data_IF_923579987972
#
_entry.id   IF_923579987972
#
_cell.length_a   1.000
_cell.length_b   1.000
_cell.length_c   1.000
_cell.angle_alpha   90.00
_cell.angle_beta   90.00
_cell.angle_gamma   90.00
#
_symmetry.space_group_name_H-M   'P 1'
#
loop_
_entity.id
_entity.type
_entity.pdbx_description
1 polymer ?
#
# COMPACT_ATOMS: atom_id res chain seq x y z
N UNK A 1 13.37 2.51 -22.74
CA UNK A 1 12.86 1.17 -22.55
C UNK A 1 12.20 1.22 -20.71
N UNK A 2 11.12 0.97 -20.99
CA UNK A 2 10.58 1.64 -19.17
C UNK A 2 10.81 -0.14 -18.03
N UNK A 3 10.47 0.00 -17.46
CA UNK A 3 10.35 -0.48 -15.99
C UNK A 3 9.27 -0.41 -15.18
N UNK A 4 8.37 -1.28 -14.55
CA UNK A 4 7.28 -0.98 -13.56
C UNK A 4 8.17 -1.29 -12.48
N UNK A 5 7.57 -0.33 -11.34
CA UNK A 5 7.85 -0.67 -9.98
C UNK A 5 7.26 -0.16 -9.23
N UNK A 6 7.09 -0.29 -8.05
CA UNK A 6 6.24 0.69 -6.85
C UNK A 6 7.37 1.68 -6.13
N UNK A 7 6.79 2.46 -5.33
CA UNK A 7 7.86 3.95 -5.07
C UNK A 7 8.06 3.30 -3.62
N UNK A 8 8.77 2.71 -3.05
CA UNK A 8 9.16 2.35 -1.62
C UNK A 8 9.16 3.44 -1.21
N UNK A 9 9.99 4.32 -0.89
CA UNK A 9 9.98 5.71 -0.03
C UNK A 9 8.73 6.32 0.37
N UNK A 10 7.71 6.09 -0.76
CA UNK A 10 6.50 7.13 -0.61
C UNK A 10 5.47 6.30 0.01
N UNK A 11 5.34 4.75 -0.29
CA UNK A 11 4.83 3.79 0.75
C UNK A 11 5.80 3.32 2.55
N UNK A 12 6.77 3.64 2.66
CA UNK A 12 7.20 3.89 3.88
C UNK A 12 6.72 4.95 4.80
N UNK A 13 6.66 6.13 3.92
CA UNK A 13 5.85 7.47 4.10
C UNK A 13 4.69 7.43 4.49
N UNK A 14 3.73 6.72 3.85
CA UNK A 14 2.17 6.39 3.93
C UNK A 14 2.11 5.66 4.97
N UNK A 15 3.12 4.54 5.16
CA UNK A 15 3.17 3.18 6.27
C UNK A 15 3.10 4.35 7.80
N UNK A 16 3.82 5.42 7.80
CA UNK A 16 4.34 5.68 8.94
C UNK A 16 3.28 7.18 9.51
N UNK A 17 2.39 7.84 8.41
CA UNK A 17 1.64 8.45 8.29
C UNK A 17 0.63 8.33 8.93
N UNK A 18 0.13 6.76 8.31
CA UNK A 18 -1.52 5.92 8.64
C UNK A 18 -0.93 5.35 9.82
N UNK A 19 0.50 5.00 10.70
CA UNK A 19 0.72 4.57 11.94
C UNK A 19 -0.24 4.47 12.86
N UNK A 20 -0.75 6.18 12.81
CA UNK A 20 -1.63 6.02 14.19
C UNK A 20 -2.87 5.95 13.94
N UNK A 21 -3.77 5.05 13.01
CA UNK A 21 -4.76 4.26 12.41
C UNK A 21 -4.97 3.07 13.44
N UNK A 22 -3.62 2.12 13.36
CA UNK A 22 -3.20 0.79 13.62
C UNK A 22 -2.67 1.03 15.27
N UNK A 23 -2.71 1.68 15.97
CA UNK A 23 -1.98 2.22 17.40
C UNK A 23 -3.05 1.67 18.36
N UNK A 24 -4.73 1.60 17.98
CA UNK A 24 -5.90 1.61 19.13
C UNK A 24 -5.87 0.26 18.98
N UNK A 25 -4.83 -0.91 18.95
CA UNK A 25 -5.39 -1.98 19.09
C UNK A 25 -4.01 -2.64 20.26
N UNK A 26 -3.45 -1.88 20.63
CA UNK A 26 -2.19 -2.27 21.73
C UNK A 26 -2.98 -2.39 22.84
N UNK A 27 -3.49 -3.47 23.45
CA UNK A 27 -3.87 -3.80 25.26
C UNK A 27 -2.91 -3.43 25.54
N UNK A 28 -3.41 -2.51 26.62
CA UNK A 28 -2.91 -1.89 27.54
C UNK A 28 -2.72 -2.69 28.34
N UNK A 29 -1.27 -3.80 28.50
CA UNK A 29 -1.08 -4.36 29.40
C UNK A 29 -0.65 -4.15 31.23
N UNK A 30 -2.20 -3.70 31.50
CA UNK A 30 -2.15 -2.88 33.19
C UNK A 30 -2.56 -4.98 33.41
N UNK A 31 -1.86 -5.75 34.58
CA UNK A 31 -2.16 -6.38 34.82
C UNK A 31 -4.09 -6.26 36.05
N UNK A 32 -4.97 -7.63 36.16
CA UNK A 32 -6.07 -7.43 36.12
C UNK A 32 -6.35 -7.05 37.55
N UNK A 33 -7.25 -6.22 38.06
CA UNK A 33 -8.01 -6.39 39.29
C UNK A 33 -9.50 -6.86 38.46
N UNK A 34 -10.58 -7.43 39.15
CA UNK A 34 -11.38 -8.15 39.27
C UNK A 34 -12.78 -7.12 39.02
N UNK A 35 -13.56 -8.23 38.23
CA UNK A 35 -15.08 -7.92 38.54
C UNK A 35 -15.33 -6.41 37.56
N UNK A 36 -16.04 -7.63 36.36
CA UNK A 36 -17.44 -6.56 35.75
C UNK A 36 -17.42 -5.41 34.57
N UNK A 37 -17.02 -5.77 33.13
CA UNK A 37 -17.68 -5.41 31.90
C UNK A 37 -18.07 -6.33 31.01
N UNK A 38 -19.15 -7.32 30.81
CA UNK A 38 -19.75 -7.02 29.70
C UNK A 38 -19.22 -7.62 28.06
N UNK A 39 -19.46 -9.20 28.03
CA UNK A 39 -19.06 -9.49 27.08
C UNK A 39 -20.08 -8.70 25.64
N UNK A 40 -19.33 -7.58 25.05
CA UNK A 40 -20.46 -7.21 23.52
C UNK A 40 -18.95 -7.87 22.38
N UNK A 41 -19.31 -8.88 21.71
CA UNK A 41 -18.97 -9.51 20.57
C UNK A 41 -18.59 -8.53 19.52
N UNK A 42 -17.58 -8.10 19.21
CA UNK A 42 -16.84 -7.68 17.61
C UNK A 42 -16.83 -8.48 16.84
N UNK A 43 -18.20 -9.08 16.71
CA UNK A 43 -18.44 -9.96 15.35
C UNK A 43 -17.42 -8.99 14.19
N UNK A 44 -16.05 -9.43 13.64
CA UNK A 44 -15.70 -8.54 12.61
C UNK A 44 -14.43 -8.91 12.87
N UNK A 45 -14.08 -9.93 12.87
CA UNK A 45 -12.53 -10.25 12.65
C UNK A 45 -11.64 -9.89 10.95
N UNK A 46 -11.64 -8.21 11.06
CA UNK A 46 -10.76 -7.82 10.48
C UNK A 46 -9.75 -9.13 9.55
N UNK A 47 -9.59 -9.91 8.96
CA UNK A 47 -9.00 -10.74 7.90
C UNK A 47 -8.00 -9.49 7.13
N UNK A 48 -7.29 -8.82 7.48
CA UNK A 48 -6.12 -8.14 6.98
C UNK A 48 -4.92 -8.47 7.46
N UNK A 49 -4.13 -8.39 6.79
CA UNK A 49 -2.31 -8.25 7.22
C UNK A 49 -3.01 -7.85 8.87
N UNK A 50 -2.12 -9.04 9.83
CA UNK A 50 -2.05 -8.95 11.16
C UNK A 50 -0.70 -7.68 11.51
N UNK A 51 -1.05 -7.32 12.30
CA UNK A 51 0.03 -6.14 12.55
C UNK A 51 1.53 -6.81 12.74
N UNK A 52 1.35 -7.75 12.96
CA UNK A 52 2.79 -8.40 12.40
C UNK A 52 3.17 -8.49 10.95
N UNK A 53 2.67 -8.92 10.08
CA UNK A 53 2.74 -9.07 9.11
C UNK A 53 3.17 -7.64 8.08
N UNK A 54 2.78 -6.92 8.56
CA UNK A 54 2.76 -5.14 8.27
C UNK A 54 3.66 -4.62 8.43
N UNK A 55 4.72 -5.50 10.49
CA UNK A 55 6.09 -4.62 10.46
C UNK A 55 6.82 -5.94 9.50
N UNK A 56 6.79 -7.09 9.37
CA UNK A 56 7.61 -7.53 8.46
C UNK A 56 7.74 -6.77 6.88
N UNK A 57 6.82 -6.59 6.79
CA UNK A 57 6.57 -6.03 5.29
C UNK A 57 7.17 -4.46 5.02
N UNK A 58 7.23 -4.17 6.61
CA UNK A 58 8.05 -2.56 6.67
C UNK A 58 9.41 -2.93 6.58
N UNK A 59 9.95 -4.32 7.07
CA UNK A 59 11.09 -4.58 7.76
C UNK A 59 12.03 -4.79 5.85
N UNK A 60 10.84 -5.44 5.69
CA UNK A 60 11.25 -5.85 4.22
C UNK A 60 11.96 -4.72 3.18
N UNK A 61 10.82 -3.99 3.09
CA UNK A 61 10.74 -2.53 2.74
C UNK A 61 11.86 -1.94 2.93
N UNK A 62 12.41 -1.79 4.65
CA UNK A 62 13.57 -1.51 4.83
C UNK A 62 14.83 -1.19 4.38
N UNK A 63 14.80 -3.11 4.30
CA UNK A 63 15.97 -3.69 3.67
C UNK A 63 16.01 -3.95 1.98
N UNK A 64 14.90 -2.99 1.46
CA UNK A 64 15.28 -2.95 0.20
C UNK A 64 14.42 -4.13 -0.69
N UNK A 65 13.97 -4.78 0.13
CA UNK A 65 13.47 -6.17 -0.84
C UNK A 65 12.23 -6.01 -1.39
N UNK A 66 11.68 -5.14 -1.46
CA UNK A 66 10.36 -4.63 -2.17
C UNK A 66 10.33 -3.04 -2.55
N UNK A 67 10.23 -2.61 -3.84
CA UNK A 67 9.63 -1.70 -4.90
C UNK A 67 11.27 -0.79 -4.86
N UNK A 68 11.58 0.22 -5.65
CA UNK A 68 12.62 0.75 -6.12
C UNK A 68 12.65 1.99 -4.86
N UNK A 69 13.75 3.11 -4.25
CA UNK A 69 14.08 4.09 -4.05
C UNK A 69 13.42 4.66 -5.24
N UNK A 70 12.75 5.72 -4.51
CA UNK A 70 11.96 7.24 -4.78
C UNK A 70 13.15 8.12 -6.05
N UNK A 71 14.30 8.18 -5.83
CA UNK A 71 15.60 8.95 -6.32
C UNK A 71 15.90 7.77 -7.99
N UNK A 72 15.63 6.80 -8.27
CA UNK A 72 15.73 5.80 -8.95
C UNK A 72 14.69 5.54 -10.29
N UNK A 73 13.14 6.14 -9.53
CA UNK A 73 12.14 6.31 -10.06
C UNK A 73 11.74 7.74 -11.41
N UNK A 74 11.48 7.49 -12.26
CA UNK A 74 11.69 8.67 -13.39
C UNK A 74 10.36 9.31 -13.69
N UNK A 75 9.36 8.32 -13.58
CA UNK A 75 7.86 8.48 -13.91
C UNK A 75 7.40 8.17 -13.12
N UNK A 76 6.11 9.09 -13.14
CA UNK A 76 4.68 9.08 -11.82
C UNK A 76 3.48 9.05 -12.88
N UNK A 77 2.40 8.20 -13.17
CA UNK A 77 1.62 8.52 -14.10
C UNK A 77 0.39 8.47 -13.65
N UNK A 78 -0.28 9.31 -13.42
CA UNK A 78 -1.74 9.43 -12.94
C UNK A 78 -2.67 8.55 -13.35
N UNK A 79 -3.30 7.34 -13.13
CA UNK A 79 -4.24 6.52 -13.67
C UNK A 79 -5.50 6.50 -13.00
N UNK A 80 -5.53 7.11 -11.79
CA UNK A 80 -6.97 8.07 -11.24
C UNK A 80 -8.40 7.60 -11.80
N UNK A 81 -7.98 8.27 -12.88
CA UNK A 81 -9.27 7.84 -14.14
C UNK A 81 -9.51 6.56 -14.12
N UNK A 82 -8.86 5.88 -14.40
CA UNK A 82 -8.87 4.43 -14.55
C UNK A 82 -8.95 3.86 -13.83
N UNK A 83 -9.35 3.99 -12.36
CA UNK A 83 -8.81 3.24 -11.08
C UNK A 83 -10.08 2.00 -10.79
N UNK A 84 -11.29 2.27 -11.49
CA UNK A 84 -12.43 1.35 -11.22
C UNK A 84 -12.49 0.31 -12.33
N UNK A 85 -11.80 0.84 -13.59
CA UNK A 85 -11.22 -0.54 -14.35
C UNK A 85 -10.40 -1.19 -13.59
N UNK A 86 -9.44 -1.06 -12.95
CA UNK A 86 -8.02 -1.68 -12.50
C UNK A 86 -8.83 -2.30 -11.43
N UNK A 87 -10.13 -1.88 -10.32
CA UNK A 87 -10.20 -2.78 -9.74
C UNK A 87 -11.26 -3.63 -9.89
N UNK A 88 -11.94 -3.79 -10.69
CA UNK A 88 -12.79 -4.89 -11.74
C UNK A 88 -11.86 -6.14 -12.43
N UNK A 89 -10.50 -5.34 -13.32
CA UNK A 89 -9.99 -6.40 -13.90
C UNK A 89 -9.52 -7.19 -12.57
N UNK A 90 -8.28 -6.91 -11.82
CA UNK A 90 -8.56 -6.85 -10.54
C UNK A 90 -9.23 -8.60 -10.10
N UNK A 91 -10.32 -8.41 -9.84
CA UNK A 91 -11.30 -9.33 -9.58
C UNK A 91 -11.78 -10.37 -10.85
N UNK A 92 -11.53 -10.13 -11.93
CA UNK A 92 -11.65 -11.33 -13.14
C UNK A 92 -10.54 -12.43 -12.35
N UNK A 93 -9.08 -12.20 -12.26
CA UNK A 93 -8.34 -13.30 -12.09
C UNK A 93 -8.38 -13.71 -10.87
N UNK A 94 -9.58 -14.36 -11.01
CA UNK A 94 -10.17 -14.94 -9.51
C UNK A 94 -8.60 -16.40 -9.22
N UNK A 95 -8.50 -16.79 -9.66
CA UNK A 95 -6.97 -18.14 -9.60
C UNK A 95 -5.76 -17.20 -9.19
N UNK A 96 -5.62 -16.01 -9.13
CA UNK A 96 -4.75 -15.53 -8.32
C UNK A 96 -4.84 -14.55 -7.16
N UNK A 97 -6.11 -13.35 -6.93
CA UNK A 97 -6.58 -12.85 -6.48
C UNK A 97 -7.97 -13.38 -6.19
N UNK A 98 -8.13 -14.44 -4.60
CA UNK A 98 -9.13 -14.94 -4.30
C UNK A 98 -10.25 -14.20 -3.93
N UNK A 99 -11.30 -14.17 -4.07
CA UNK A 99 -12.43 -13.35 -3.51
C UNK A 99 -12.29 -12.56 -2.44
N UNK A 100 -11.74 -13.24 -0.82
CA UNK A 100 -11.81 -12.79 0.41
C UNK A 100 -10.03 -11.98 0.08
N UNK A 101 -9.24 -11.32 -0.40
CA UNK A 101 -8.01 -10.65 -1.01
C UNK A 101 -8.69 -9.35 -0.19
N UNK A 102 -7.54 -9.06 0.16
CA UNK A 102 -7.17 -7.71 0.72
C UNK A 102 -7.59 -6.27 -0.07
N UNK A 103 -7.40 -6.67 -1.18
CA UNK A 103 -7.49 -5.48 -2.30
C UNK A 103 -9.16 -4.70 -2.45
N UNK A 104 -9.65 -6.27 -2.55
CA UNK A 104 -10.82 -6.10 -2.36
C UNK A 104 -11.89 -5.18 -0.76
N UNK A 105 -11.39 -5.48 0.05
CA UNK A 105 -11.59 -4.75 1.34
C UNK A 105 -11.20 -3.92 1.89
N UNK A 106 -10.48 -3.03 0.71
CA UNK A 106 -10.26 -1.83 0.77
C UNK A 106 -10.99 -0.84 0.62
N UNK A 107 -11.15 0.45 1.15
CA UNK A 107 -12.22 1.31 1.10
C UNK A 107 -11.66 2.50 -0.27
N UNK A 108 -12.43 2.54 -0.86
CA UNK A 108 -11.98 3.30 -2.86
C UNK A 108 -10.95 4.23 -2.04
N UNK A 109 -11.29 4.89 -1.57
CA UNK A 109 -10.38 6.24 -0.94
C UNK A 109 -8.83 5.74 -1.20
N UNK A 110 -8.70 4.59 -0.29
CA UNK A 110 -7.47 3.83 0.22
C UNK A 110 -6.93 3.19 -1.01
N UNK A 111 -7.78 2.60 -1.64
CA UNK A 111 -7.22 1.63 -3.17
C UNK A 111 -6.80 2.57 -4.10
N UNK A 112 -7.35 4.13 -4.15
CA UNK A 112 -6.90 5.34 -5.20
C UNK A 112 -5.55 5.75 -4.85
N UNK A 113 -5.66 5.99 -3.59
CA UNK A 113 -4.33 6.70 -2.88
C UNK A 113 -3.29 5.34 -3.28
N UNK A 114 -3.70 4.23 -2.71
CA UNK A 114 -2.24 2.91 -2.98
C UNK A 114 -1.85 3.09 -4.84
N UNK A 115 -3.15 3.01 -5.81
CA UNK A 115 -2.50 2.17 -6.96
C UNK A 115 -3.46 3.14 -8.03
N UNK A 116 -3.48 4.38 -7.79
CA UNK A 116 -4.09 5.36 -8.48
C UNK A 116 -2.78 6.32 -9.15
N UNK A 117 -1.37 5.83 -8.71
CA UNK A 117 -0.51 6.06 -9.55
C UNK A 117 0.44 5.18 -9.85
N UNK A 118 0.75 4.99 -11.10
CA UNK A 118 1.89 4.19 -11.10
C UNK A 118 2.88 4.49 -11.80
N UNK A 119 4.54 3.60 -11.41
CA UNK A 119 5.72 3.72 -11.59
C UNK A 119 6.32 3.67 -12.27
N UNK A 120 7.59 3.74 -13.30
CA UNK A 120 8.40 3.44 -13.99
C UNK A 120 9.62 4.26 -14.01
N UNK A 121 10.77 3.43 -14.13
CA UNK A 121 11.81 3.44 -14.34
C UNK A 121 12.25 3.73 -15.96
N UNK A 122 12.60 4.78 -16.80
CA UNK A 122 13.06 4.45 -17.98
C UNK A 122 14.65 4.67 -18.03
N UNK A 123 14.85 2.85 -18.55
CA UNK A 123 16.58 2.86 -17.93
C UNK A 123 17.76 3.56 -18.65
N UNK A 124 17.66 3.98 -20.04
CA UNK A 124 18.16 4.90 -20.36
C UNK A 124 17.52 6.36 -20.21
N UNK A 125 17.43 6.70 -18.96
CA UNK A 125 17.12 8.49 -18.46
C UNK A 125 17.26 8.33 -16.92
N UNK A 126 18.63 9.19 -16.53
CA UNK A 126 18.36 9.40 -15.26
C UNK A 126 17.59 10.75 -14.92
N UNK A 127 16.59 10.85 -13.57
CA UNK A 127 15.99 11.77 -12.98
C UNK A 127 16.78 12.77 -12.54
N UNK A 128 17.04 13.92 -12.32
CA UNK A 128 17.75 14.64 -11.12
C UNK A 128 17.05 14.71 -9.83
N UNK A 129 18.20 14.44 -8.70
CA UNK A 129 17.92 14.75 -7.46
C UNK A 129 16.63 15.44 -7.02
N UNK A 130 15.39 15.16 -7.17
CA UNK A 130 14.45 16.58 -6.43
C UNK A 130 13.86 16.38 -7.78
N UNK A 131 14.04 17.17 -8.85
CA UNK A 131 13.36 16.87 -10.14
C UNK A 131 11.86 16.22 -10.29
N UNK A 132 10.46 16.79 -10.70
CA UNK A 132 9.81 16.26 -10.49
C UNK A 132 9.73 15.11 -11.75
N UNK A 133 8.44 13.90 -11.14
CA UNK A 133 8.58 12.89 -12.19
C UNK A 133 7.79 13.30 -13.59
N UNK A 134 8.58 12.69 -14.43
CA UNK A 134 7.31 12.90 -15.84
C UNK A 134 6.18 12.34 -15.48
N UNK A 135 4.98 12.45 -16.23
CA UNK A 135 3.78 11.97 -16.12
C UNK A 135 3.42 11.17 -16.91
N UNK A 136 4.27 11.01 -18.22
CA UNK A 136 3.63 10.44 -19.79
C UNK A 136 4.77 9.12 -20.03
N UNK A 137 4.32 8.21 -20.44
CA UNK A 137 5.39 7.23 -21.00
C UNK A 137 4.98 6.74 -22.21
N UNK A 138 4.08 7.51 -22.59
CA UNK A 138 3.89 8.11 -24.47
C UNK A 138 4.37 9.15 -24.76
N UNK A 139 5.45 8.89 -26.21
CA UNK A 139 5.78 9.66 -26.79
C UNK A 139 4.98 10.46 -27.14
N UNK A 140 4.46 11.94 -27.09
CA UNK A 140 3.74 12.98 -28.14
C UNK A 140 3.83 12.45 -29.70
#
# INVERSE_FOLDING_TARGET
>A
MFQSTMNRDRILRQMKDNAHLFENDRPAVEGPSAEAVVETEIEGEIEGETAEQMRRRAEAAERGEFGSPEALITHAVDVSAAIDTKRAAMALHRSQIGPDSFFFKMPDEVFTSAFGTEWFIELDRVRETDAPFLESILTD
#
